data_IF_975091113284
#
_entry.id   IF_975091113284
#
_cell.length_a   1.000
_cell.length_b   1.000
_cell.length_c   1.000
_cell.angle_alpha   90.00
_cell.angle_beta   90.00
_cell.angle_gamma   90.00
#
_symmetry.space_group_name_H-M   'P 1'
#
loop_
_entity.id
_entity.type
_entity.pdbx_description
1 polymer ?
#
# COMPACT_ATOMS: atom_id res chain seq x y z
N UNK A 1 18.82 5.16 -34.08
CA UNK A 1 19.68 5.13 -33.01
C UNK A 1 19.45 6.32 -32.13
N UNK A 2 18.14 6.26 -31.72
CA UNK A 2 17.97 7.80 -31.13
C UNK A 2 17.21 7.09 -29.67
N UNK A 3 17.15 6.17 -29.09
CA UNK A 3 15.93 5.72 -28.31
C UNK A 3 16.65 5.28 -26.94
N UNK A 4 17.95 5.89 -26.75
CA UNK A 4 18.71 5.91 -25.37
C UNK A 4 18.43 7.23 -24.58
N UNK A 5 18.72 7.94 -25.43
CA UNK A 5 18.64 9.41 -24.51
C UNK A 5 17.30 9.58 -23.42
N UNK A 6 16.21 9.36 -24.00
CA UNK A 6 14.85 9.67 -23.31
C UNK A 6 14.65 8.86 -22.17
N UNK A 7 15.16 7.64 -21.91
CA UNK A 7 14.93 7.15 -20.47
C UNK A 7 15.48 8.04 -18.91
N UNK A 8 16.55 8.38 -19.40
CA UNK A 8 17.31 9.42 -17.78
C UNK A 8 16.22 10.72 -17.95
N UNK A 9 16.26 10.86 -19.06
CA UNK A 9 15.31 12.55 -18.81
C UNK A 9 14.28 12.10 -18.25
N UNK A 10 13.69 11.38 -18.80
CA UNK A 10 12.08 10.56 -17.93
C UNK A 10 12.03 10.30 -16.29
N UNK A 11 13.34 9.54 -16.05
CA UNK A 11 13.71 9.46 -14.99
C UNK A 11 13.75 10.76 -13.68
N UNK A 12 14.72 11.61 -14.12
CA UNK A 12 15.13 13.01 -13.72
C UNK A 12 13.94 13.48 -13.31
N UNK A 13 13.18 13.59 -14.54
CA UNK A 13 11.99 14.43 -14.32
C UNK A 13 11.05 13.63 -13.81
N UNK A 14 10.81 12.31 -13.21
CA UNK A 14 9.71 12.08 -11.96
C UNK A 14 10.69 12.56 -10.95
N UNK A 15 11.74 12.11 -10.42
CA UNK A 15 12.59 12.65 -9.35
C UNK A 15 12.06 13.99 -9.14
N UNK A 16 12.30 14.89 -10.09
CA UNK A 16 11.79 15.96 -10.10
C UNK A 16 10.71 16.37 -9.45
N UNK A 17 9.52 16.02 -10.40
CA UNK A 17 8.27 15.72 -9.58
C UNK A 17 7.98 15.19 -8.28
N UNK A 18 8.90 14.56 -7.70
CA UNK A 18 8.73 13.71 -6.28
C UNK A 18 9.20 14.88 -5.20
N UNK A 19 9.76 15.75 -5.29
CA UNK A 19 10.89 16.80 -5.09
C UNK A 19 9.15 17.77 -4.09
N UNK A 20 8.31 18.69 -5.22
CA UNK A 20 7.19 19.13 -3.98
C UNK A 20 6.08 18.57 -3.35
N UNK A 21 6.26 17.23 -4.23
CA UNK A 21 5.15 16.03 -3.05
C UNK A 21 5.95 15.66 -1.75
N UNK A 22 6.97 15.35 -1.54
CA UNK A 22 7.84 14.97 -0.51
C UNK A 22 7.81 16.25 0.15
N UNK A 23 7.74 17.34 -0.58
CA UNK A 23 7.78 18.53 0.07
C UNK A 23 6.33 19.64 0.89
N UNK A 24 5.55 19.10 -0.07
CA UNK A 24 4.09 19.28 0.39
C UNK A 24 3.56 18.16 1.62
N UNK A 25 4.61 16.92 2.16
CA UNK A 25 4.00 16.63 2.74
C UNK A 25 4.79 16.64 4.23
N UNK A 26 5.72 17.47 3.94
CA UNK A 26 6.32 18.10 5.24
C UNK A 26 5.94 19.11 5.61
N UNK A 27 5.82 19.93 5.00
CA UNK A 27 4.61 21.10 5.29
C UNK A 27 3.58 20.67 6.18
N UNK A 28 2.83 19.41 5.30
CA UNK A 28 1.73 19.40 6.10
C UNK A 28 1.73 18.61 7.21
N UNK A 29 2.94 17.40 7.48
CA UNK A 29 3.53 17.17 8.57
C UNK A 29 3.48 17.86 9.64
N UNK A 30 4.41 18.69 9.35
CA UNK A 30 4.03 20.57 10.23
C UNK A 30 3.28 21.19 10.60
N UNK A 31 2.15 21.56 10.08
CA UNK A 31 1.35 22.24 10.22
C UNK A 31 0.18 20.77 10.93
N UNK A 32 0.05 19.74 10.60
CA UNK A 32 -0.49 18.72 11.70
C UNK A 32 0.13 18.74 12.96
N UNK A 33 1.18 18.96 13.45
CA UNK A 33 1.83 19.29 14.52
C UNK A 33 1.94 20.11 15.09
N UNK A 34 1.53 21.14 14.33
CA UNK A 34 1.13 22.77 15.05
C UNK A 34 -0.23 22.74 15.41
N UNK A 35 -1.29 22.08 14.94
CA UNK A 35 -3.04 21.92 14.75
C UNK A 35 -3.20 20.90 16.19
N UNK A 36 -2.38 20.28 16.13
CA UNK A 36 -2.28 19.33 17.35
C UNK A 36 -2.75 19.62 18.77
N UNK A 37 -3.76 19.65 19.64
CA UNK A 37 -3.91 20.08 20.65
C UNK A 37 -2.96 19.61 21.86
N UNK A 38 -2.02 20.60 22.30
CA UNK A 38 -0.75 20.12 23.28
C UNK A 38 0.13 20.24 22.82
N UNK A 39 1.35 21.08 22.80
CA UNK A 39 2.89 20.95 22.50
C UNK A 39 3.80 19.85 22.82
N UNK A 40 4.54 19.14 21.95
CA UNK A 40 5.33 17.88 22.57
C UNK A 40 5.88 18.13 23.69
N UNK A 41 6.25 19.36 24.67
CA UNK A 41 6.65 19.20 26.07
C UNK A 41 5.97 19.15 26.54
N UNK A 42 4.10 19.07 26.67
CA UNK A 42 3.09 18.98 27.20
C UNK A 42 2.91 17.56 27.60
N UNK A 43 2.57 16.67 26.14
CA UNK A 43 2.92 15.29 26.33
C UNK A 43 3.87 14.70 26.62
N UNK A 44 5.10 14.93 26.88
CA UNK A 44 6.15 14.67 27.92
C UNK A 44 6.17 14.87 28.96
N UNK A 45 5.80 16.12 29.78
CA UNK A 45 5.37 16.40 30.90
C UNK A 45 4.42 15.85 31.15
N UNK A 46 3.13 15.20 30.65
CA UNK A 46 2.21 14.33 31.00
C UNK A 46 2.30 12.75 31.82
N UNK A 47 3.36 12.73 30.30
CA UNK A 47 4.09 11.14 30.74
C UNK A 47 4.84 11.00 32.02
N UNK A 48 5.56 11.64 32.16
CA UNK A 48 6.63 12.44 33.30
C UNK A 48 5.95 12.48 34.31
N UNK A 49 4.92 12.50 34.70
CA UNK A 49 4.02 12.93 35.83
C UNK A 49 4.37 14.54 36.33
N UNK A 50 5.35 15.05 36.08
CA UNK A 50 6.11 16.24 36.25
C UNK A 50 5.97 17.05 35.58
N UNK A 51 5.05 18.44 35.71
CA UNK A 51 4.37 18.96 35.04
C UNK A 51 5.03 20.67 35.24
N UNK A 52 6.42 21.07 36.15
CA UNK A 52 6.83 22.16 36.72
C UNK A 52 7.12 22.91 35.76
N UNK A 53 6.65 24.36 35.50
CA UNK A 53 6.84 25.35 34.94
C UNK A 53 8.12 25.49 34.39
N UNK A 54 9.32 24.97 35.25
CA UNK A 54 11.01 25.22 35.19
C UNK A 54 11.05 24.03 34.10
N UNK A 55 11.02 22.59 34.25
CA UNK A 55 10.66 21.59 33.21
C UNK A 55 10.21 22.07 31.87
N UNK A 56 9.11 22.29 31.61
CA UNK A 56 8.12 22.78 30.56
C UNK A 56 9.03 23.60 29.80
N UNK A 57 9.67 24.66 30.17
CA UNK A 57 10.47 25.84 29.67
C UNK A 57 11.69 24.88 28.97
N UNK A 58 12.57 24.18 30.22
CA UNK A 58 13.77 23.76 29.73
C UNK A 58 13.56 22.74 28.15
N UNK A 59 12.15 21.51 28.44
CA UNK A 59 11.88 20.77 26.74
C UNK A 59 11.68 21.81 26.38
N UNK A 60 10.50 22.83 25.92
CA UNK A 60 10.50 23.47 24.96
C UNK A 60 11.62 24.07 24.25
N UNK A 61 12.91 24.60 25.16
CA UNK A 61 13.99 24.68 24.69
C UNK A 61 14.86 24.21 24.01
N UNK A 62 14.53 22.91 24.90
CA UNK A 62 15.05 21.66 24.11
C UNK A 62 14.82 21.03 22.97
N UNK A 63 13.44 21.10 22.70
CA UNK A 63 12.91 20.90 21.20
C UNK A 63 12.82 22.04 20.58
N UNK A 64 13.14 23.32 20.64
CA UNK A 64 13.43 24.55 20.12
C UNK A 64 11.98 25.05 19.59
N UNK A 65 11.17 24.51 20.56
CA UNK A 65 9.99 25.02 20.39
C UNK A 65 9.46 26.70 20.66
N UNK A 66 10.81 27.35 21.08
CA UNK A 66 10.54 28.58 21.76
C UNK A 66 10.98 29.52 20.26
N UNK A 67 11.28 29.04 19.48
CA UNK A 67 12.15 29.52 18.33
C UNK A 67 10.70 30.14 17.49
N UNK A 68 10.78 31.63 16.61
CA UNK A 68 10.07 31.40 15.50
C UNK A 68 9.60 30.54 14.58
N UNK A 69 8.82 29.92 14.26
CA UNK A 69 7.91 28.87 13.34
C UNK A 69 8.49 28.35 11.81
N UNK A 70 9.40 29.86 11.39
CA UNK A 70 9.80 29.55 9.98
C UNK A 70 11.46 28.86 10.46
N UNK A 71 11.87 28.89 11.90
CA UNK A 71 12.98 28.39 11.84
C UNK A 71 12.90 26.61 12.63
N UNK A 72 11.61 27.06 13.39
CA UNK A 72 11.31 25.36 13.76
C UNK A 72 11.31 24.75 12.28
N UNK A 73 10.70 25.10 11.27
CA UNK A 73 9.95 24.37 9.94
C UNK A 73 11.49 24.11 9.56
N UNK A 74 12.26 25.09 9.30
CA UNK A 74 14.14 24.81 8.86
C UNK A 74 14.05 23.51 9.74
N UNK A 75 14.30 23.77 10.91
CA UNK A 75 14.83 22.18 11.80
C UNK A 75 14.14 20.99 11.65
N UNK A 76 12.81 21.21 11.60
CA UNK A 76 12.15 19.73 11.48
C UNK A 76 12.25 19.20 9.94
N UNK A 77 12.15 20.25 8.63
CA UNK A 77 13.01 19.69 7.31
C UNK A 77 14.10 19.17 7.36
N UNK A 78 15.35 19.81 7.99
CA UNK A 78 16.61 19.27 7.96
C UNK A 78 16.41 17.91 8.93
N UNK A 79 15.91 17.75 9.83
CA UNK A 79 15.44 16.11 10.57
C UNK A 79 15.11 15.65 9.49
N UNK A 80 14.10 15.63 8.59
CA UNK A 80 13.53 14.50 8.67
C UNK A 80 14.49 14.13 7.15
N UNK A 81 15.04 15.12 6.41
CA UNK A 81 15.79 15.06 5.52
C UNK A 81 17.12 14.39 5.53
N UNK A 82 17.46 14.11 6.92
CA UNK A 82 18.52 13.30 7.62
C UNK A 82 18.14 12.46 8.44
N UNK A 83 17.25 11.73 8.44
CA UNK A 83 16.75 10.89 8.44
C UNK A 83 16.61 10.58 9.97
N UNK A 84 16.88 11.66 10.91
CA UNK A 84 17.02 11.91 12.41
C UNK A 84 15.53 12.35 12.66
N UNK A 85 14.72 11.16 12.83
CA UNK A 85 13.10 11.30 13.19
C UNK A 85 13.06 11.07 14.58
N UNK A 86 13.97 11.43 15.44
CA UNK A 86 14.07 11.27 17.00
C UNK A 86 13.33 9.89 17.35
N UNK A 87 13.01 10.20 18.49
CA UNK A 87 12.81 8.88 19.82
C UNK A 87 11.47 8.93 19.97
N UNK A 88 10.90 7.50 20.07
CA UNK A 88 9.84 7.15 21.02
C UNK A 88 10.10 6.58 22.40
N UNK A 89 9.38 7.48 23.27
CA UNK A 89 9.67 7.52 24.36
C UNK A 89 8.38 6.27 24.65
N UNK A 90 7.66 5.96 24.61
CA UNK A 90 6.90 5.01 24.48
C UNK A 90 7.82 3.61 24.00
N UNK A 91 7.98 3.44 23.65
CA UNK A 91 8.69 2.33 22.95
C UNK A 91 9.87 2.13 23.62
N UNK A 92 10.64 3.10 23.48
CA UNK A 92 11.95 3.65 24.52
C UNK A 92 13.28 3.03 23.59
N UNK A 93 12.65 3.52 22.11
CA UNK A 93 13.48 3.08 21.25
C UNK A 93 13.40 4.25 19.70
N UNK A 94 14.78 4.01 19.36
CA UNK A 94 14.35 5.26 17.93
C UNK A 94 13.46 5.32 17.13
N UNK A 95 12.34 6.22 16.57
CA UNK A 95 11.96 6.44 15.44
C UNK A 95 12.01 5.06 13.98
N UNK A 96 13.06 5.57 13.49
CA UNK A 96 13.73 4.93 12.40
C UNK A 96 13.96 3.27 12.58
N UNK A 97 14.06 3.03 13.39
CA UNK A 97 14.37 1.74 13.94
C UNK A 97 13.06 0.75 14.09
N UNK A 98 11.78 1.61 14.73
CA UNK A 98 10.65 0.98 14.79
C UNK A 98 9.87 0.64 13.45
N UNK A 99 9.97 2.03 12.84
CA UNK A 99 9.73 1.69 11.28
C UNK A 99 10.31 0.92 10.18
N UNK A 100 11.65 0.39 10.58
CA UNK A 100 11.75 -0.26 9.79
C UNK A 100 11.73 -1.77 10.17
N UNK A 101 11.34 -1.97 11.53
CA UNK A 101 11.01 -3.30 11.92
C UNK A 101 9.38 -3.63 11.81
N UNK A 102 8.52 -2.62 10.43
CA UNK A 102 7.41 -2.59 10.16
C UNK A 102 7.26 -2.66 9.15
N UNK A 103 8.13 -2.12 8.40
CA UNK A 103 8.40 -2.20 6.94
C UNK A 103 7.94 -3.39 6.13
N UNK A 104 8.73 -4.23 6.43
CA UNK A 104 8.54 -5.88 5.86
C UNK A 104 7.53 -6.54 5.71
N UNK A 105 6.48 -6.05 7.03
CA UNK A 105 5.53 -6.72 7.53
C UNK A 105 4.63 -6.12 6.37
N UNK A 106 4.24 -4.78 6.29
CA UNK A 106 3.62 -4.01 5.64
C UNK A 106 3.99 -4.57 3.88
N UNK A 107 5.04 -4.44 3.64
CA UNK A 107 5.34 -4.84 2.32
C UNK A 107 4.72 -6.13 1.60
N UNK A 108 5.02 -7.25 2.87
CA UNK A 108 4.94 -8.20 2.58
C UNK A 108 3.10 -8.35 2.09
N UNK A 109 2.31 -8.10 3.04
CA UNK A 109 0.84 -7.96 2.71
C UNK A 109 0.87 -7.42 1.55
N UNK A 110 0.95 -6.38 1.35
CA UNK A 110 0.91 -5.39 0.02
C UNK A 110 1.22 -6.25 -1.39
N UNK A 111 2.65 -6.70 -1.31
CA UNK A 111 2.86 -7.20 -2.46
C UNK A 111 1.75 -8.43 -3.23
N UNK A 112 1.80 -9.16 -1.62
CA UNK A 112 0.90 -10.79 -1.74
C UNK A 112 -0.59 -10.43 -2.18
N UNK A 113 -1.16 -9.17 -1.16
CA UNK A 113 -2.35 -8.61 -1.74
C UNK A 113 -2.35 -8.27 -3.70
N UNK A 114 -1.51 -7.66 -3.72
CA UNK A 114 -1.50 -7.32 -5.62
C UNK A 114 -1.29 -8.19 -6.43
N UNK A 115 -0.46 -9.14 -6.16
CA UNK A 115 -0.25 -10.69 -6.80
C UNK A 115 -1.68 -11.24 -6.82
N UNK A 116 -2.33 -11.55 -5.53
CA UNK A 116 -3.54 -12.06 -5.62
C UNK A 116 -4.37 -11.15 -6.54
N UNK A 117 -4.67 -10.36 -6.12
CA UNK A 117 -5.84 -9.24 -6.50
C UNK A 117 -5.43 -8.91 -8.27
N UNK A 118 -4.41 -8.69 -8.60
CA UNK A 118 -4.26 -8.63 -10.49
C UNK A 118 -4.69 -9.59 -11.16
N UNK A 119 -3.98 -10.93 -10.63
CA UNK A 119 -4.14 -12.30 -10.80
C UNK A 119 -5.49 -12.79 -11.17
N UNK A 120 -6.16 -12.71 -10.13
CA UNK A 120 -7.62 -13.45 -9.95
C UNK A 120 -8.39 -12.60 -10.63
N UNK A 121 -8.19 -10.85 -10.84
CA UNK A 121 -9.13 -9.99 -11.60
C UNK A 121 -9.04 -10.43 -12.93
N UNK A 122 -7.45 -10.48 -13.48
CA UNK A 122 -6.76 -10.80 -14.83
C UNK A 122 -8.06 -12.06 -15.09
N UNK A 123 -7.59 -13.17 -14.49
CA UNK A 123 -8.60 -14.57 -14.82
C UNK A 123 -10.04 -14.26 -14.72
N UNK A 124 -10.72 -14.03 -13.70
CA UNK A 124 -11.98 -13.56 -13.95
C UNK A 124 -12.42 -12.68 -14.60
N UNK A 125 -12.03 -11.41 -14.98
CA UNK A 125 -12.15 -11.08 -15.98
C UNK A 125 -12.15 -11.38 -17.38
N UNK A 126 -10.94 -12.13 -17.47
CA UNK A 126 -10.90 -12.73 -18.75
C UNK A 126 -12.17 -13.78 -19.50
N UNK A 127 -12.24 -14.77 -17.60
CA UNK A 127 -13.44 -15.45 -18.07
C UNK A 127 -14.90 -14.99 -18.04
N UNK A 128 -15.59 -13.48 -17.34
CA UNK A 128 -16.37 -12.99 -17.42
C UNK A 128 -16.54 -12.38 -19.00
N UNK A 129 -15.63 -12.21 -19.73
CA UNK A 129 -15.54 -11.39 -21.31
C UNK A 129 -15.69 -12.40 -21.77
N UNK A 130 -15.04 -13.64 -21.90
CA UNK A 130 -15.22 -14.68 -22.81
C UNK A 130 -17.12 -15.40 -22.82
N UNK A 131 -17.46 -14.75 -21.86
CA UNK A 131 -19.18 -15.46 -22.06
C UNK A 131 -19.89 -14.66 -21.57
N UNK A 132 -19.47 -13.23 -22.13
CA UNK A 132 -20.67 -12.01 -21.83
C UNK A 132 -21.90 -11.67 -22.43
N UNK A 133 -22.38 -11.57 -21.36
CA UNK A 133 -23.93 -11.69 -21.81
C UNK A 133 -24.54 -12.59 -21.17
N UNK A 134 -23.94 -14.03 -20.58
CA UNK A 134 -24.41 -15.10 -20.20
C UNK A 134 -24.15 -15.23 -18.39
N UNK A 135 -24.29 -15.91 -18.00
CA UNK A 135 -25.05 -16.19 -16.58
C UNK A 135 -23.62 -16.55 -15.97
N UNK A 136 -22.48 -16.76 -16.49
CA UNK A 136 -21.05 -16.76 -15.53
C UNK A 136 -20.54 -15.13 -15.49
N UNK A 137 -20.83 -14.49 -16.45
CA UNK A 137 -20.46 -13.02 -16.52
C UNK A 137 -21.25 -12.13 -15.67
N UNK A 138 -22.41 -12.22 -15.23
CA UNK A 138 -23.41 -11.53 -14.28
C UNK A 138 -22.94 -12.17 -12.91
N UNK A 139 -22.82 -13.15 -12.91
CA UNK A 139 -22.16 -13.86 -11.56
C UNK A 139 -21.28 -13.28 -11.36
N UNK A 140 -19.91 -13.42 -11.53
CA UNK A 140 -18.63 -12.84 -12.07
C UNK A 140 -18.77 -11.18 -10.89
N UNK A 141 -20.11 -10.24 -12.12
CA UNK A 141 -19.54 -8.95 -12.08
C UNK A 141 -20.46 -8.45 -10.88
N UNK A 142 -21.59 -9.30 -10.14
CA UNK A 142 -22.29 -9.39 -9.25
C UNK A 142 -20.85 -9.25 -8.06
N UNK A 143 -20.98 -10.76 -7.79
CA UNK A 143 -19.65 -11.09 -6.68
C UNK A 143 -18.42 -9.86 -6.96
N UNK A 144 -17.89 -9.27 -8.02
CA UNK A 144 -16.85 -8.55 -7.39
C UNK A 144 -17.33 -7.00 -6.98
N UNK A 145 -18.48 -6.40 -7.60
CA UNK A 145 -19.71 -5.52 -7.03
C UNK A 145 -19.89 -5.61 -5.87
N UNK A 146 -20.31 -6.63 -4.79
CA UNK A 146 -20.40 -6.77 -3.53
C UNK A 146 -19.35 -6.97 -2.36
N UNK A 147 -18.42 -7.42 -3.13
CA UNK A 147 -16.72 -7.21 -2.63
C UNK A 147 -16.37 -6.00 -2.71
N UNK A 148 -16.88 -5.46 -3.26
CA UNK A 148 -16.40 -3.71 -3.10
C UNK A 148 -17.20 -2.64 -2.77
N UNK A 149 -18.51 -3.26 -2.95
CA UNK A 149 -19.48 -2.49 -1.64
C UNK A 149 -19.22 -3.03 0.29
N UNK A 150 -18.93 -3.86 0.18
CA UNK A 150 -18.95 -4.65 1.64
C UNK A 150 -17.42 -3.77 2.05
N UNK A 151 -17.59 -3.16 3.52
CA UNK A 151 -17.14 -2.93 4.22
C UNK A 151 -15.70 -3.61 4.56
N UNK A 152 -14.10 -2.49 4.36
CA UNK A 152 -13.12 -3.64 4.43
C UNK A 152 -12.95 -4.31 5.28
N UNK A 153 -13.05 -3.66 6.77
CA UNK A 153 -12.65 -4.36 8.00
C UNK A 153 -14.27 -5.73 8.31
N UNK A 154 -15.30 -5.55 7.82
CA UNK A 154 -16.45 -6.66 8.44
C UNK A 154 -15.74 -7.69 7.12
N UNK A 155 -15.59 -7.39 6.18
CA UNK A 155 -15.23 -8.73 5.58
C UNK A 155 -13.56 -9.37 6.09
N UNK A 156 -12.99 -8.57 6.51
CA UNK A 156 -12.02 -9.01 7.57
C UNK A 156 -12.48 -10.04 8.76
N UNK A 157 -13.76 -9.33 9.79
CA UNK A 157 -14.17 -10.11 10.97
C UNK A 157 -15.01 -11.28 10.32
N UNK A 158 -15.73 -11.54 9.26
CA UNK A 158 -16.09 -12.34 8.43
C UNK A 158 -15.34 -13.30 8.24
N UNK A 159 -13.78 -13.26 7.68
CA UNK A 159 -13.11 -14.24 7.03
C UNK A 159 -12.38 -15.18 8.70
N UNK A 160 -12.30 -14.22 9.60
CA UNK A 160 -11.56 -14.95 10.62
C UNK A 160 -13.28 -15.41 11.70
N UNK A 161 -14.01 -15.04 11.54
CA UNK A 161 -15.36 -15.72 12.01
C UNK A 161 -15.42 -16.89 11.72
N UNK A 162 -15.50 -16.82 10.05
CA UNK A 162 -15.57 -18.63 9.40
C UNK A 162 -13.93 -19.54 9.38
N UNK A 163 -12.77 -18.55 8.77
CA UNK A 163 -12.03 -19.21 8.62
C UNK A 163 -11.10 -20.36 9.81
N UNK A 164 -11.77 -18.94 10.95
CA UNK A 164 -10.25 -19.41 12.14
C UNK A 164 -11.36 -20.00 13.09
N UNK A 165 -12.38 -19.15 13.22
CA UNK A 165 -13.20 -19.61 14.65
C UNK A 165 -13.97 -21.10 14.73
N UNK A 166 -14.88 -20.62 13.25
CA UNK A 166 -15.79 -21.79 13.07
C UNK A 166 -15.13 -23.01 12.57
N UNK A 167 -14.37 -22.86 11.52
CA UNK A 167 -13.52 -24.18 10.71
C UNK A 167 -12.44 -24.95 11.55
N UNK A 168 -11.52 -23.37 12.18
CA UNK A 168 -10.46 -23.62 12.92
C UNK A 168 -9.03 -24.17 11.85
N UNK A 169 -9.00 -23.68 11.06
CA UNK A 169 -8.21 -23.97 9.61
C UNK A 169 -7.04 -22.83 9.31
N UNK A 170 -7.56 -21.49 9.72
CA UNK A 170 -6.14 -20.70 9.63
C UNK A 170 -5.88 -19.96 11.27
N UNK A 171 -5.39 -19.29 11.58
CA UNK A 171 -5.07 -18.34 12.78
C UNK A 171 -5.73 -17.09 12.56
N UNK A 172 -6.40 -16.50 13.67
CA UNK A 172 -6.98 -15.30 13.78
C UNK A 172 -6.19 -13.77 13.06
N UNK A 173 -5.00 -14.52 14.22
CA UNK A 173 -4.63 -12.49 14.21
C UNK A 173 -3.08 -12.91 14.37
N UNK A 174 -1.85 -11.82 14.15
CA UNK A 174 -0.48 -11.83 14.93
C UNK A 174 0.25 -12.10 12.75
N UNK A 175 1.55 -12.29 12.98
CA UNK A 175 2.12 -12.66 11.66
C UNK A 175 2.62 -14.22 11.75
N UNK A 176 3.23 -14.59 13.38
CA UNK A 176 3.54 -15.81 13.45
C UNK A 176 2.60 -16.29 14.55
N UNK A 177 2.86 -17.77 14.86
CA UNK A 177 2.64 -18.30 16.15
C UNK A 177 2.94 -18.29 17.43
N UNK A 178 2.10 -17.15 18.59
CA UNK A 178 2.78 -17.18 19.50
C UNK A 178 3.30 -18.19 20.44
N UNK A 179 5.00 -18.18 20.86
CA UNK A 179 5.55 -19.51 21.65
C UNK A 179 6.06 -20.63 20.90
N UNK A 180 5.84 -20.75 19.77
CA UNK A 180 6.30 -21.58 18.86
C UNK A 180 7.44 -21.78 18.39
N UNK A 181 8.39 -20.56 18.46
CA UNK A 181 9.65 -20.73 17.90
C UNK A 181 9.95 -21.16 16.65
N UNK A 182 9.14 -21.16 15.49
CA UNK A 182 9.34 -21.60 14.49
C UNK A 182 11.13 -20.75 13.89
N UNK A 183 11.16 -21.89 13.30
CA UNK A 183 12.98 -21.64 12.81
C UNK A 183 13.13 -21.64 10.86
N UNK A 184 13.52 -21.33 10.30
CA UNK A 184 13.47 -21.90 9.02
C UNK A 184 12.58 -22.05 7.99
N UNK A 185 12.06 -22.53 6.86
CA UNK A 185 10.87 -23.10 6.32
C UNK A 185 9.97 -23.07 7.22
N UNK A 186 9.92 -23.45 8.51
CA UNK A 186 8.29 -23.74 9.10
C UNK A 186 7.80 -22.35 9.67
N UNK A 187 9.16 -21.36 9.63
CA UNK A 187 8.57 -19.78 9.82
C UNK A 187 7.72 -19.38 8.68
N UNK A 188 8.47 -19.73 7.70
CA UNK A 188 7.91 -19.24 6.65
C UNK A 188 6.65 -20.01 6.08
N UNK A 189 5.88 -20.92 6.84
CA UNK A 189 4.75 -21.86 6.62
C UNK A 189 3.50 -21.13 7.66
N UNK A 190 4.46 -20.69 8.57
CA UNK A 190 3.56 -20.30 9.68
C UNK A 190 3.25 -18.75 9.08
N UNK A 191 4.15 -17.96 8.73
CA UNK A 191 3.78 -16.73 8.31
C UNK A 191 2.82 -16.71 7.38
N UNK A 192 3.26 -17.47 6.09
CA UNK A 192 2.09 -17.67 5.09
C UNK A 192 0.48 -18.14 5.27
N UNK A 193 0.59 -18.73 6.56
CA UNK A 193 -0.86 -19.03 6.91
C UNK A 193 -1.26 -17.93 7.92
N UNK A 194 -0.60 -16.99 8.60
CA UNK A 194 -0.86 -16.07 8.78
C UNK A 194 -1.30 -14.48 7.79
N UNK A 195 -1.01 -14.65 6.92
CA UNK A 195 -1.18 -13.89 5.93
C UNK A 195 -2.14 -14.32 4.95
N UNK A 196 -2.96 -15.42 4.72
CA UNK A 196 -4.32 -15.33 4.34
C UNK A 196 -5.15 -14.67 4.23
N UNK A 197 -5.45 -15.03 5.62
CA UNK A 197 -6.96 -13.82 5.74
C UNK A 197 -6.59 -12.35 5.50
N UNK A 198 -5.66 -11.78 5.99
CA UNK A 198 -5.01 -10.53 5.87
C UNK A 198 -5.52 -10.23 4.52
N UNK A 199 -4.42 -11.06 3.28
CA UNK A 199 -4.09 -10.56 1.84
C UNK A 199 -5.27 -10.75 1.18
N UNK A 200 -6.14 -12.41 1.89
CA UNK A 200 -7.52 -12.47 0.77
C UNK A 200 -8.75 -11.37 0.96
N UNK A 201 -8.91 -10.49 2.31
CA UNK A 201 -9.31 -9.55 2.67
C UNK A 201 -9.08 -8.27 1.90
N UNK A 202 -7.89 -7.73 1.96
CA UNK A 202 -7.12 -6.84 1.00
C UNK A 202 -7.73 -6.89 -0.19
N UNK A 203 -7.18 -8.01 -0.47
CA UNK A 203 -8.01 -8.41 -1.91
C UNK A 203 -9.05 -8.43 -2.61
N UNK A 204 -10.10 -9.06 -2.15
CA UNK A 204 -11.12 -8.92 -2.94
C UNK A 204 -11.50 -7.04 -2.56
N UNK A 205 -11.43 -6.08 -1.85
CA UNK A 205 -11.73 -5.04 -2.12
C UNK A 205 -11.03 -4.51 -3.85
N UNK A 206 -9.99 -4.97 -3.90
CA UNK A 206 -9.23 -4.48 -5.08
C UNK A 206 -9.52 -5.47 -6.37
N UNK A 207 -9.92 -6.71 -5.90
CA UNK A 207 -10.14 -7.52 -7.08
C UNK A 207 -11.02 -6.72 -8.02
N UNK A 208 -12.37 -6.13 -7.56
CA UNK A 208 -13.94 -5.83 -8.23
C UNK A 208 -13.36 -4.48 -9.47
N UNK A 209 -11.88 -4.15 -8.88
CA UNK A 209 -11.30 -3.02 -10.25
C UNK A 209 -10.89 -3.80 -11.40
N UNK A 210 -10.04 -4.57 -10.87
CA UNK A 210 -9.74 -5.14 -12.34
C UNK A 210 -10.00 -6.42 -12.52
N UNK A 211 -11.29 -6.70 -12.21
CA UNK A 211 -12.06 -7.54 -12.52
C UNK A 211 -12.91 -7.02 -14.21
N UNK A 212 -13.56 -5.45 -13.55
CA UNK A 212 -14.32 -4.95 -14.68
C UNK A 212 -13.29 -4.20 -15.46
N UNK A 213 -12.13 -3.75 -15.27
CA UNK A 213 -10.53 -3.31 -15.95
C UNK A 213 -10.62 -4.71 -17.11
N UNK A 214 -10.46 -5.49 -16.91
CA UNK A 214 -9.59 -6.45 -17.45
C UNK A 214 -10.85 -7.28 -18.86
N UNK A 215 -12.29 -7.00 -18.08
CA UNK A 215 -13.49 -7.53 -18.96
C UNK A 215 -13.73 -6.59 -20.08
N UNK A 216 -13.73 -4.88 -19.82
CA UNK A 216 -14.10 -3.94 -20.84
C UNK A 216 -13.06 -4.16 -21.59
N UNK A 217 -11.57 -4.39 -20.91
CA UNK A 217 -10.43 -4.42 -22.16
C UNK A 217 -10.55 -5.40 -22.87
N UNK A 218 -10.48 -6.72 -22.34
CA UNK A 218 -11.01 -7.83 -23.22
C UNK A 218 -12.13 -7.55 -24.41
N UNK A 219 -12.99 -7.16 -23.96
CA UNK A 219 -14.49 -6.83 -24.69
C UNK A 219 -13.94 -6.45 -26.54
N UNK A 220 -13.50 -4.57 -25.56
CA UNK A 220 -12.57 -3.86 -26.52
C UNK A 220 -11.55 -4.71 -27.70
N UNK A 221 -10.72 -5.21 -27.25
CA UNK A 221 -9.84 -6.33 -27.86
C UNK A 221 -10.16 -7.50 -28.77
N UNK A 222 -11.13 -7.64 -28.71
CA UNK A 222 -11.76 -8.66 -29.44
C UNK A 222 -12.63 -8.25 -30.53
N UNK A 223 -12.78 -6.84 -30.64
CA UNK A 223 -13.56 -6.34 -31.52
C UNK A 223 -12.27 -5.82 -32.78
N UNK A 224 -11.43 -5.88 -32.90
CA UNK A 224 -10.21 -5.35 -33.28
C UNK A 224 -9.71 -6.38 -34.74
N UNK A 225 -9.24 -5.40 -36.01
CA UNK A 225 -9.31 -6.16 -37.18
C UNK A 225 -8.35 -7.17 -36.99
N UNK A 226 -7.32 -6.92 -36.07
CA UNK A 226 -6.21 -8.14 -36.12
C UNK A 226 -6.52 -9.41 -35.66
N UNK A 227 -7.93 -9.70 -34.61
CA UNK A 227 -8.38 -10.31 -34.18
C UNK A 227 -9.48 -11.61 -35.44
N UNK A 228 -10.29 -10.16 -36.28
CA UNK A 228 -10.76 -10.91 -37.94
C UNK A 228 -9.77 -11.18 -38.61
N UNK A 229 -8.40 -11.17 -38.40
CA UNK A 229 -7.69 -11.55 -39.39
C UNK A 229 -6.83 -12.93 -38.82
N UNK A 230 -6.51 -12.84 -37.26
CA UNK A 230 -6.10 -14.01 -36.70
C UNK A 230 -7.46 -15.15 -37.12
N UNK A 231 -8.85 -15.29 -37.14
CA UNK A 231 -10.04 -15.67 -37.11
C UNK A 231 -9.80 -16.36 -38.66
N UNK A 232 -9.86 -15.42 -39.79
CA UNK A 232 -9.95 -15.85 -41.17
C UNK A 232 -8.46 -16.62 -41.60
N UNK A 233 -7.72 -16.83 -40.88
CA UNK A 233 -6.45 -17.06 -40.63
C UNK A 233 -6.72 -18.66 -40.16
N UNK A 234 -7.82 -19.29 -39.23
CA UNK A 234 -8.55 -20.46 -38.80
C UNK A 234 -7.61 -20.83 -37.58
N UNK A 235 -7.16 -19.61 -36.79
CA UNK A 235 -6.73 -19.72 -35.66
C UNK A 235 -8.35 -20.36 -34.65
N UNK A 236 -8.02 -20.86 -33.54
CA UNK A 236 -8.84 -21.58 -32.26
C UNK A 236 -8.84 -20.41 -31.49
N UNK A 237 -10.20 -19.93 -31.53
CA UNK A 237 -10.81 -19.14 -30.27
C UNK A 237 -9.46 -19.01 -29.54
N UNK A 238 -9.11 -19.75 -28.68
CA UNK A 238 -8.61 -19.91 -27.13
C UNK A 238 -7.02 -19.59 -27.38
N UNK A 239 -6.46 -19.98 -28.91
CA UNK A 239 -5.18 -19.22 -29.04
C UNK A 239 -5.39 -17.55 -29.26
N UNK A 240 -6.16 -17.61 -29.83
CA UNK A 240 -6.67 -15.92 -30.02
C UNK A 240 -6.25 -14.98 -29.08
N UNK A 241 -7.61 -15.48 -28.38
CA UNK A 241 -7.58 -14.94 -26.78
C UNK A 241 -6.32 -14.61 -25.99
N UNK A 242 -5.30 -15.69 -25.88
CA UNK A 242 -4.59 -16.18 -25.18
C UNK A 242 -3.14 -15.50 -25.66
N UNK A 243 -2.99 -15.47 -27.14
CA UNK A 243 -1.97 -15.04 -27.72
C UNK A 243 -2.07 -13.26 -27.85
N UNK A 244 -3.28 -13.46 -28.91
CA UNK A 244 -3.39 -12.23 -29.05
C UNK A 244 -3.94 -10.89 -28.09
N UNK A 245 -5.73 -11.50 -27.72
CA UNK A 245 -6.34 -10.34 -27.13
C UNK A 245 -5.99 -9.84 -25.92
N UNK A 246 -5.26 -11.16 -24.83
CA UNK A 246 -4.63 -11.37 -23.37
C UNK A 246 -3.67 -10.30 -23.34
N UNK A 247 -2.77 -10.27 -23.93
CA UNK A 247 -1.70 -9.80 -24.61
C UNK A 247 -1.82 -8.06 -24.57
N UNK A 248 -2.47 -7.34 -25.02
CA UNK A 248 -2.97 -6.16 -25.46
C UNK A 248 -3.95 -5.61 -24.05
N UNK A 249 -5.19 -6.77 -23.71
CA UNK A 249 -6.08 -6.70 -22.86
C UNK A 249 -5.18 -6.33 -21.10
N UNK A 250 -4.28 -6.83 -20.82
CA UNK A 250 -3.12 -6.54 -19.89
C UNK A 250 -2.49 -5.28 -19.36
N UNK A 251 -2.11 -4.73 -20.51
CA UNK A 251 -1.88 -3.50 -20.49
C UNK A 251 -2.75 -2.79 -19.53
N UNK A 252 -3.72 -1.94 -19.87
CA UNK A 252 -4.59 -1.31 -18.88
C UNK A 252 -4.70 -1.44 -17.23
N UNK A 253 -4.69 -3.05 -16.86
CA UNK A 253 -4.88 -3.64 -15.92
C UNK A 253 -3.35 -3.01 -14.80
N UNK A 254 -2.48 -3.30 -15.99
CA UNK A 254 -0.53 -3.34 -15.13
C UNK A 254 -0.49 -1.87 -14.68
N UNK A 255 -1.14 -0.90 -16.14
CA UNK A 255 -0.66 0.45 -15.86
C UNK A 255 -1.72 1.21 -13.92
N UNK A 256 -3.24 0.24 -13.91
CA UNK A 256 -3.76 0.37 -13.53
C UNK A 256 -3.08 0.12 -11.73
N UNK A 257 -2.70 -1.31 -11.59
CA UNK A 257 -2.25 -2.01 -10.67
C UNK A 257 -0.71 -1.32 -10.16
N UNK A 258 -0.42 -0.58 -10.61
CA UNK A 258 1.15 0.46 -10.54
C UNK A 258 0.48 1.51 -9.55
N UNK A 259 -0.62 2.11 -10.29
CA UNK A 259 -0.92 3.18 -9.45
C UNK A 259 -1.64 3.18 -8.71
N UNK A 260 -2.14 1.77 -8.31
CA UNK A 260 -3.14 1.76 -6.85
C UNK A 260 -1.80 1.22 -5.86
N UNK A 261 -0.87 1.01 -6.21
CA UNK A 261 0.56 0.31 -5.30
C UNK A 261 0.25 1.54 -3.89
N UNK A 262 0.01 2.51 -4.60
CA UNK A 262 0.12 3.79 -3.33
C UNK A 262 -1.35 3.62 -2.11
N UNK A 263 -2.31 3.73 -2.64
CA UNK A 263 -3.72 2.94 -2.45
C UNK A 263 -3.42 2.04 -1.34
N UNK A 264 -2.84 0.87 -1.90
CA UNK A 264 -2.77 0.00 -0.53
C UNK A 264 -2.19 -0.23 0.61
N UNK A 265 -1.37 0.94 0.88
CA UNK A 265 -0.84 1.49 2.41
C UNK A 265 -1.62 1.95 2.47
N UNK A 266 -3.12 2.72 2.69
CA UNK A 266 -4.57 3.47 2.97
C UNK A 266 -4.65 2.13 3.52
N UNK A 267 -5.17 1.24 2.27
CA UNK A 267 -6.11 0.30 3.37
C UNK A 267 -5.34 -0.89 4.01
N UNK A 268 -4.11 -0.95 3.89
CA UNK A 268 -3.63 -2.08 5.04
C UNK A 268 -3.57 -1.51 6.08
N UNK A 269 -3.99 -0.26 6.84
CA UNK A 269 -4.08 0.44 7.85
C UNK A 269 -5.10 -0.27 8.93
N UNK A 270 -6.20 -0.65 7.83
CA UNK A 270 -7.73 -1.08 8.06
C UNK A 270 -7.22 -2.78 8.60
N UNK A 271 -6.86 -3.29 7.25
CA UNK A 271 -6.41 -4.97 7.79
C UNK A 271 -5.65 -4.86 8.16
N UNK A 272 -4.25 -4.48 8.82
CA UNK A 272 -3.56 -4.55 9.31
C UNK A 272 -3.87 -4.38 11.22
N UNK A 273 -4.76 -3.61 11.31
CA UNK A 273 -5.45 -3.21 12.58
C UNK A 273 -6.44 -4.27 12.84
N UNK A 274 -7.65 -4.86 12.06
CA UNK A 274 -8.46 -6.10 12.17
C UNK A 274 -7.19 -7.37 12.47
N UNK A 275 -6.54 -7.57 11.90
CA UNK A 275 -5.83 -8.94 11.76
C UNK A 275 -4.47 -8.92 13.20
N UNK A 276 -4.63 -7.72 13.51
CA UNK A 276 -3.15 -6.98 14.17
C UNK A 276 -1.64 -7.87 13.34
N UNK A 277 -1.80 -7.71 12.27
CA UNK A 277 -0.62 -7.76 11.38
C UNK A 277 0.26 -6.60 11.66
N UNK A 278 1.21 -7.25 12.09
CA UNK A 278 2.44 -6.44 12.35
C UNK A 278 3.39 -4.93 11.72
N UNK A 279 2.42 -4.13 11.12
CA UNK A 279 2.91 -3.23 9.74
C UNK A 279 2.86 -1.65 10.43
N UNK A 280 3.07 -1.05 9.71
CA UNK A 280 3.27 0.51 9.65
C UNK A 280 2.03 0.87 9.92
N UNK A 281 0.89 0.50 8.77
CA UNK A 281 -0.44 0.78 9.66
C UNK A 281 -0.97 0.96 10.58
N UNK A 282 -1.17 -0.43 11.23
CA UNK A 282 -1.42 -0.74 13.06
C UNK A 282 -0.12 -0.13 14.01
N UNK A 283 1.01 0.02 13.76
CA UNK A 283 1.88 1.14 14.25
C UNK A 283 1.34 2.36 14.32
N UNK A 284 1.15 3.04 13.03
CA UNK A 284 0.69 4.64 12.66
C UNK A 284 -0.97 4.90 13.77
N UNK A 285 -1.65 3.61 13.98
CA UNK A 285 -2.78 3.44 14.74
C UNK A 285 -2.21 4.10 15.93
N UNK A 286 -2.08 2.62 16.68
CA UNK A 286 -1.39 2.79 18.08
C UNK A 286 -0.60 3.62 18.66
N UNK A 287 -0.11 4.43 17.59
CA UNK A 287 0.89 5.60 17.91
C UNK A 287 -0.04 6.75 18.24
N UNK A 288 -1.10 6.82 16.84
CA UNK A 288 -2.10 7.78 17.10
C UNK A 288 -3.02 7.97 18.51
N UNK A 289 -3.24 6.93 18.99
CA UNK A 289 -4.04 6.85 20.41
C UNK A 289 -2.78 6.80 21.89
N UNK A 290 -1.33 6.57 21.40
CA UNK A 290 -0.58 7.23 21.93
C UNK A 290 -0.20 8.12 22.24
N UNK A 291 -0.75 9.37 21.36
CA UNK A 291 -0.14 10.58 20.83
C UNK A 291 1.14 10.47 20.85
N UNK A 292 2.01 9.51 20.30
CA UNK A 292 3.16 9.98 19.91
C UNK A 292 3.83 10.54 18.67
N UNK A 293 3.48 11.66 18.91
CA UNK A 293 3.76 12.44 17.39
C UNK A 293 4.93 12.23 16.74
N UNK A 294 5.92 12.14 17.30
CA UNK A 294 7.37 11.57 16.86
C UNK A 294 7.16 10.55 16.10
N UNK A 295 6.69 9.78 16.30
CA UNK A 295 6.84 7.91 15.41
C UNK A 295 5.41 8.47 14.32
N UNK A 296 4.18 9.20 15.10
CA UNK A 296 3.33 9.18 13.51
C UNK A 296 4.00 9.91 12.61
N UNK A 297 4.47 10.65 12.86
CA UNK A 297 4.95 12.08 11.68
C UNK A 297 5.97 11.32 11.27
N UNK A 298 6.95 10.42 12.03
CA UNK A 298 8.11 9.86 11.18
C UNK A 298 7.42 8.56 10.48
N UNK A 299 6.41 8.13 10.64
CA UNK A 299 5.73 7.42 10.01
C UNK A 299 4.87 7.70 8.85
N UNK A 300 4.39 9.31 8.73
CA UNK A 300 4.07 9.59 7.60
C UNK A 300 4.82 10.07 6.60
N UNK A 301 5.50 10.68 7.19
CA UNK A 301 7.19 10.84 6.30
C UNK A 301 7.65 9.97 5.13
N UNK A 302 8.22 8.62 5.39
CA UNK A 302 8.58 7.69 5.52
C UNK A 302 7.62 6.66 4.34
N UNK A 303 6.15 6.35 4.99
CA UNK A 303 5.47 6.24 3.92
C UNK A 303 4.75 6.98 2.78
N UNK A 304 4.84 8.19 2.55
CA UNK A 304 4.98 9.01 1.93
C UNK A 304 6.49 8.76 0.65
N UNK A 305 7.67 8.75 1.39
CA UNK A 305 8.85 8.69 0.64
C UNK A 305 8.55 7.20 0.03
N UNK A 306 8.00 5.63 0.66
CA UNK A 306 7.81 4.92 -0.05
C UNK A 306 6.85 4.91 -1.38
N UNK A 307 5.70 5.64 -0.82
CA UNK A 307 4.91 5.67 -2.06
C UNK A 307 5.33 6.30 -3.26
N UNK A 308 6.31 6.92 -3.27
CA UNK A 308 7.32 7.70 -4.39
C UNK A 308 8.09 7.10 -4.53
N UNK A 309 8.78 6.20 -4.19
CA UNK A 309 10.02 5.22 -4.63
C UNK A 309 9.01 3.78 -5.10
N UNK A 310 8.21 3.73 -4.94
CA UNK A 310 6.56 2.40 -5.52
C UNK A 310 6.01 2.95 -6.85
N UNK A 311 6.05 4.37 -6.63
CA UNK A 311 5.25 4.68 -8.09
C UNK A 311 6.66 4.92 -9.03
N UNK A 312 7.95 5.37 -8.35
CA UNK A 312 8.59 5.62 -9.21
C UNK A 312 9.04 3.62 -10.44
N UNK A 313 9.20 2.99 -9.07
CA UNK A 313 9.55 1.29 -9.45
C UNK A 313 8.45 0.88 -10.23
N UNK A 314 7.08 1.53 -10.15
CA UNK A 314 6.41 1.20 -11.39
C UNK A 314 6.99 1.83 -12.62
N UNK A 315 6.51 3.68 -12.82
CA UNK A 315 7.04 3.76 -13.80
C UNK A 315 7.98 3.47 -14.74
N UNK A 316 9.00 2.84 -14.15
CA UNK A 316 10.29 2.52 -14.82
C UNK A 316 10.24 1.07 -14.92
N UNK A 317 8.99 -0.46 -14.73
CA UNK A 317 9.16 -1.26 -15.28
C UNK A 317 7.81 -0.81 -16.35
N UNK A 318 6.72 0.31 -16.23
CA UNK A 318 5.75 0.60 -17.21
C UNK A 318 6.73 0.99 -18.77
N UNK A 319 7.93 1.69 -18.58
CA UNK A 319 8.61 2.11 -19.43
C UNK A 319 9.51 0.95 -20.51
N UNK A 320 9.94 0.06 -19.27
CA UNK A 320 10.14 -1.34 -19.81
C UNK A 320 8.95 -2.14 -20.51
N UNK A 321 8.10 -2.46 -20.16
CA UNK A 321 7.26 -2.94 -20.73
C UNK A 321 6.19 -2.44 -21.57
N UNK A 322 5.82 -1.63 -21.93
CA UNK A 322 5.40 -0.76 -23.42
C UNK A 322 6.28 0.07 -24.39
N UNK A 323 6.43 -0.45 -25.09
CA UNK A 323 7.44 0.78 -26.33
C UNK A 323 6.89 1.66 -26.87
N UNK A 324 5.76 1.95 -26.49
CA UNK A 324 4.83 3.10 -27.03
C UNK A 324 5.19 4.45 -26.24
N UNK A 325 5.41 4.26 -25.42
CA UNK A 325 6.03 5.31 -24.76
C UNK A 325 7.23 6.36 -24.92
N UNK A 326 7.53 5.60 -26.23
CA UNK A 326 8.56 6.35 -27.04
C UNK A 326 8.55 7.17 -28.32
N UNK A 327 7.06 7.48 -28.01
CA UNK A 327 6.24 8.61 -29.46
C UNK A 327 5.96 9.78 -29.34
#
# INVERSE_FOLDING_TARGET
MSGASGRPAYVIRRLLQAVPVVFAILMLNFLLLHLAPGDAAQVLAGEAGSATPEYMAQLRQRFGLDRPLAVQLLLYVKQMLTLDLGFSLRHGMPVLELIAARLGPTLLLMVTTLVISVSAGVALGLLAASRAGRWPDTVISVLALVSYATPLFWVGLMLIVIFSVKLDWLPTSGMETVGAFHEGWARVVDIGRHLILPALSLSLFYLALYVRLMRAAVLEQTGMDYVTTARAKGLNELRITLTHVLRNAVLPVVTVAGVQVGGLLGGSVVVESVFAWPGLGLLAFQSLFARDFNLLLGIFFLSACLVVVLNLAVDVVHTLLDPRVHS
#
